data_IF_930765721743
#
_entry.id   IF_930765721743
#
_cell.length_a   1.000
_cell.length_b   1.000
_cell.length_c   1.000
_cell.angle_alpha   90.00
_cell.angle_beta   90.00
_cell.angle_gamma   90.00
#
_symmetry.space_group_name_H-M   'P 1'
#
loop_
_entity.id
_entity.type
_entity.pdbx_description
1 polymer ?
#
# COMPACT_ATOMS: atom_id res chain seq x y z
N UNK A 1 -23.97 -22.18 22.06
CA UNK A 1 -23.19 -21.27 21.41
C UNK A 1 -24.28 -20.22 20.16
N UNK A 2 -24.94 -21.09 19.00
CA UNK A 2 -25.73 -19.96 18.67
C UNK A 2 -26.71 -19.12 19.07
N UNK A 3 -27.35 -19.57 20.43
CA UNK A 3 -27.95 -18.86 21.74
C UNK A 3 -27.40 -17.20 21.64
N UNK A 4 -25.97 -16.91 22.00
CA UNK A 4 -25.12 -16.19 22.57
C UNK A 4 -25.21 -15.35 21.44
N UNK A 5 -25.16 -16.06 20.25
CA UNK A 5 -24.63 -15.34 18.85
C UNK A 5 -26.18 -14.31 18.55
N UNK A 6 -27.04 -14.76 18.84
CA UNK A 6 -28.78 -14.31 18.31
C UNK A 6 -28.62 -13.40 19.25
N UNK A 7 -28.30 -13.51 20.79
CA UNK A 7 -28.78 -12.20 21.63
C UNK A 7 -27.74 -11.23 21.16
N UNK A 8 -26.11 -11.49 20.63
CA UNK A 8 -25.06 -10.20 20.40
C UNK A 8 -25.86 -9.84 18.94
N UNK A 9 -26.13 -10.24 18.10
CA UNK A 9 -26.98 -9.74 16.96
C UNK A 9 -28.27 -9.01 17.25
N UNK A 10 -29.31 -9.71 18.09
CA UNK A 10 -30.42 -8.72 18.01
C UNK A 10 -30.09 -7.69 18.79
N UNK A 11 -28.70 -7.56 20.09
CA UNK A 11 -28.11 -6.35 20.69
C UNK A 11 -27.98 -5.03 19.50
N UNK A 12 -27.73 -5.79 18.64
CA UNK A 12 -27.12 -4.98 17.26
C UNK A 12 -28.23 -4.68 16.22
N UNK A 13 -29.71 -5.06 16.08
CA UNK A 13 -30.82 -4.80 15.65
C UNK A 13 -31.62 -4.28 15.96
N UNK A 14 -31.90 -4.16 17.56
CA UNK A 14 -32.96 -3.31 17.96
C UNK A 14 -33.08 -2.07 16.89
N UNK A 15 -35.00 -1.87 17.10
CA UNK A 15 -35.27 -0.71 16.36
C UNK A 15 -35.94 0.14 17.05
N UNK A 16 -35.64 -0.50 18.54
CA UNK A 16 -36.25 0.69 19.44
C UNK A 16 -35.39 1.58 19.89
N UNK A 17 -34.46 1.86 19.27
CA UNK A 17 -33.40 2.92 19.33
C UNK A 17 -32.80 4.04 17.99
N UNK A 18 -32.60 4.85 17.92
CA UNK A 18 -32.34 6.05 17.12
C UNK A 18 -32.00 5.56 15.89
N UNK A 19 -32.35 6.04 14.89
CA UNK A 19 -32.16 5.94 13.35
C UNK A 19 -30.83 6.19 12.61
N UNK A 20 -29.69 5.70 13.28
CA UNK A 20 -28.09 5.65 13.25
C UNK A 20 -27.29 4.01 13.03
N UNK A 21 -27.84 3.25 13.96
CA UNK A 21 -27.75 1.84 14.01
C UNK A 21 -26.91 1.39 12.49
N UNK A 22 -28.14 1.45 11.54
CA UNK A 22 -27.86 0.57 10.56
C UNK A 22 -26.80 0.93 9.84
N UNK A 23 -26.07 1.92 10.08
CA UNK A 23 -24.79 2.43 9.77
C UNK A 23 -23.23 1.70 10.31
N UNK A 24 -23.71 1.34 11.44
CA UNK A 24 -22.33 -0.30 11.82
C UNK A 24 -22.54 -1.76 11.12
N UNK A 25 -21.55 -1.77 10.16
CA UNK A 25 -21.63 -3.20 9.94
C UNK A 25 -20.40 -4.12 10.84
N UNK A 26 -21.09 -4.55 11.47
CA UNK A 26 -20.72 -5.80 12.47
C UNK A 26 -19.99 -6.93 11.80
N UNK A 27 -18.75 -7.20 11.14
CA UNK A 27 -18.41 -8.29 10.84
C UNK A 27 -17.47 -9.26 11.65
N UNK A 28 -18.52 -10.49 12.11
CA UNK A 28 -17.97 -11.42 12.87
C UNK A 28 -16.93 -12.26 11.90
N UNK A 29 -16.10 -12.67 12.60
CA UNK A 29 -14.72 -13.49 12.18
C UNK A 29 -13.74 -14.32 12.81
N UNK A 30 -13.42 -15.38 12.78
CA UNK A 30 -12.34 -16.44 13.70
C UNK A 30 -10.89 -16.02 13.49
N UNK A 31 -10.21 -15.57 13.98
CA UNK A 31 -8.97 -15.37 14.51
C UNK A 31 -8.35 -16.77 13.92
N UNK A 32 -7.29 -16.59 12.62
CA UNK A 32 -7.15 -18.02 12.17
C UNK A 32 -6.24 -18.67 12.84
N UNK A 33 -5.23 -18.37 13.66
CA UNK A 33 -4.38 -19.00 14.38
C UNK A 33 -5.17 -19.26 15.70
N UNK A 34 -5.49 -18.49 16.72
CA UNK A 34 -6.37 -18.43 17.88
C UNK A 34 -7.23 -19.68 18.01
N UNK A 35 -8.16 -19.31 16.79
CA UNK A 35 -9.45 -19.71 16.64
C UNK A 35 -10.62 -18.62 17.55
N UNK A 36 -10.12 -17.65 18.17
CA UNK A 36 -10.84 -16.82 18.72
C UNK A 36 -12.20 -15.90 17.80
N UNK A 37 -13.01 -15.62 18.55
CA UNK A 37 -13.76 -14.79 17.95
C UNK A 37 -13.52 -13.51 18.01
N UNK A 38 -13.68 -12.95 17.14
CA UNK A 38 -13.01 -11.35 16.73
C UNK A 38 -14.49 -10.81 16.35
N UNK A 39 -14.83 -9.58 16.55
CA UNK A 39 -15.92 -8.75 16.10
C UNK A 39 -15.50 -7.85 15.51
N UNK A 40 -15.56 -7.21 14.25
CA UNK A 40 -14.72 -6.60 13.75
C UNK A 40 -16.33 -4.98 13.48
N UNK A 41 -16.01 -3.53 13.60
CA UNK A 41 -17.04 -2.55 13.63
C UNK A 41 -16.62 -1.83 13.00
N UNK A 42 -17.38 -2.09 12.02
CA UNK A 42 -16.99 -0.18 10.34
C UNK A 42 -17.51 0.78 11.10
N UNK A 43 -16.81 1.55 11.77
CA UNK A 43 -17.28 3.05 11.52
C UNK A 43 -17.75 3.83 10.05
N UNK A 44 -19.14 4.57 10.49
CA UNK A 44 -18.72 5.21 8.73
C UNK A 44 -18.07 6.59 8.81
N UNK A 45 -17.28 7.29 7.73
CA UNK A 45 -16.37 7.97 7.89
C UNK A 45 -16.86 9.20 8.09
N UNK A 46 -15.88 10.29 9.15
CA UNK A 46 -15.78 11.29 9.37
C UNK A 46 -16.07 12.20 8.71
N UNK A 47 -15.65 12.57 7.54
CA UNK A 47 -16.02 14.05 6.45
C UNK A 47 -16.37 14.12 5.46
N UNK A 48 -18.29 13.37 5.63
CA UNK A 48 -19.46 14.34 4.86
C UNK A 48 -19.45 15.36 5.28
N UNK A 49 -19.12 16.23 4.86
CA UNK A 49 -19.72 17.80 5.00
C UNK A 49 -21.07 18.33 5.42
N UNK A 50 -21.74 17.43 4.68
CA UNK A 50 -23.22 17.50 5.06
C UNK A 50 -24.37 16.71 6.44
N UNK A 51 -23.64 16.69 7.36
CA UNK A 51 -23.85 16.14 8.57
C UNK A 51 -23.22 17.18 9.63
N UNK A 52 -24.22 18.02 10.70
CA UNK A 52 -23.53 18.36 11.97
C UNK A 52 -23.79 17.03 12.96
N UNK A 53 -22.20 16.33 12.64
CA UNK A 53 -22.23 15.28 13.10
C UNK A 53 -21.90 15.40 15.04
N UNK A 54 -22.45 16.44 15.70
CA UNK A 54 -22.15 16.91 16.59
C UNK A 54 -22.98 16.02 17.47
N UNK A 55 -23.86 15.22 17.91
CA UNK A 55 -24.90 14.47 18.54
C UNK A 55 -24.58 12.95 18.11
N UNK A 56 -23.92 12.61 16.79
CA UNK A 56 -24.02 11.43 16.32
C UNK A 56 -22.57 10.78 16.97
N UNK A 57 -21.37 11.69 17.27
CA UNK A 57 -20.54 11.25 17.75
C UNK A 57 -19.96 10.84 18.66
N UNK A 58 -20.38 11.56 19.97
CA UNK A 58 -20.21 11.02 21.56
C UNK A 58 -21.21 10.01 21.81
N UNK A 59 -22.40 9.64 20.91
CA UNK A 59 -23.44 9.12 21.55
C UNK A 59 -23.27 7.54 20.70
N UNK A 60 -22.08 7.27 20.14
CA UNK A 60 -21.95 5.92 19.26
C UNK A 60 -20.75 5.19 19.19
N UNK A 61 -19.90 5.59 19.83
CA UNK A 61 -18.54 4.62 20.56
C UNK A 61 -18.60 4.12 22.08
N UNK A 62 -19.16 5.18 22.90
CA UNK A 62 -19.52 5.27 24.46
C UNK A 62 -20.59 4.31 24.29
N UNK A 63 -21.95 4.30 23.71
CA UNK A 63 -22.99 3.31 24.30
C UNK A 63 -22.51 2.05 22.95
N UNK A 64 -21.98 1.59 22.53
CA UNK A 64 -21.74 0.52 21.85
C UNK A 64 -20.93 -0.35 22.93
N UNK A 65 -19.66 0.45 23.74
CA UNK A 65 -18.71 0.19 24.38
C UNK A 65 -19.79 -0.17 26.04
N UNK A 66 -20.44 0.48 26.05
CA UNK A 66 -21.19 0.07 27.85
C UNK A 66 -22.17 -0.74 27.58
N UNK A 67 -23.01 -1.43 26.13
CA UNK A 67 -23.52 -2.09 25.91
C UNK A 67 -22.53 -3.98 25.83
N UNK A 68 -21.46 -3.78 25.51
CA UNK A 68 -20.84 -4.99 25.20
C UNK A 68 -19.84 -5.20 26.00
N UNK A 69 -19.49 -4.49 26.83
CA UNK A 69 -18.93 -4.31 28.56
C UNK A 69 -19.87 -5.88 29.25
N UNK A 70 -21.50 -4.92 29.24
CA UNK A 70 -22.19 -5.53 30.18
C UNK A 70 -22.60 -7.16 28.89
N UNK A 71 -22.40 -7.36 28.03
CA UNK A 71 -22.44 -8.76 27.22
C UNK A 71 -20.97 -9.38 27.66
N UNK A 72 -20.21 -9.04 28.18
CA UNK A 72 -19.02 -10.00 28.36
C UNK A 72 -17.92 -9.70 27.45
N UNK A 73 -18.33 -8.52 26.89
CA UNK A 73 -17.33 -8.62 25.52
C UNK A 73 -16.57 -7.23 25.60
N UNK A 74 -15.14 -7.73 25.49
CA UNK A 74 -13.52 -6.89 25.81
C UNK A 74 -13.62 -5.85 24.66
N UNK A 75 -13.10 -4.32 24.95
CA UNK A 75 -12.96 -3.67 23.95
C UNK A 75 -11.24 -4.02 23.96
N UNK A 76 -10.82 -4.30 22.33
CA UNK A 76 -10.03 -4.69 21.99
C UNK A 76 -9.09 -3.30 21.79
N UNK A 77 -9.32 -2.82 20.64
CA UNK A 77 -8.41 -1.53 20.12
C UNK A 77 -9.48 -1.07 18.47
N UNK A 78 -8.92 0.43 18.99
CA UNK A 78 -9.45 1.00 17.50
C UNK A 78 -8.33 1.25 16.84
N UNK A 79 -9.05 0.53 15.57
CA UNK A 79 -7.91 0.65 14.54
C UNK A 79 -8.03 2.22 13.58
N UNK A 80 -7.55 3.33 13.65
CA UNK A 80 -8.17 4.48 12.57
C UNK A 80 -7.13 3.72 11.44
N UNK A 81 -7.73 3.72 10.37
CA UNK A 81 -7.71 3.48 9.22
C UNK A 81 -6.87 4.56 7.99
N UNK A 82 -6.13 5.01 7.58
CA UNK A 82 -5.67 6.15 6.48
C UNK A 82 -4.93 5.62 5.69
N UNK A 83 -5.46 5.95 4.62
CA UNK A 83 -4.94 5.78 3.02
C UNK A 83 -3.78 6.90 2.69
N UNK A 84 -2.86 6.88 2.33
CA UNK A 84 -2.02 7.48 1.91
C UNK A 84 -1.88 8.21 0.55
N UNK A 85 -2.24 7.11 -0.28
CA UNK A 85 -2.32 8.01 -2.00
C UNK A 85 -3.46 8.35 -1.88
N UNK A 86 -4.11 9.08 -0.98
CA UNK A 86 -5.18 10.09 -1.35
C UNK A 86 -4.34 11.47 -0.88
N UNK A 87 -4.73 12.16 -1.95
CA UNK A 87 -3.73 13.60 -1.50
C UNK A 87 -4.21 14.23 -0.85
N UNK A 88 -5.70 14.67 -0.64
CA UNK A 88 -6.57 15.64 0.19
C UNK A 88 -6.06 15.06 1.92
N UNK A 89 -5.51 14.10 2.08
CA UNK A 89 -5.13 13.22 3.52
C UNK A 89 -4.11 14.03 3.37
N UNK A 90 -3.10 14.53 2.68
CA UNK A 90 -1.81 15.07 2.70
C UNK A 90 -1.54 16.32 2.98
N UNK A 91 -1.99 16.33 4.51
CA UNK A 91 -1.50 17.84 5.13
C UNK A 91 0.28 17.84 4.65
N UNK A 92 0.68 19.19 4.42
CA UNK A 92 2.23 19.93 4.33
C UNK A 92 2.68 19.35 5.72
N UNK A 93 2.22 19.62 6.89
CA UNK A 93 2.27 19.02 8.30
C UNK A 93 2.90 17.98 8.70
N UNK A 94 2.49 16.94 7.78
CA UNK A 94 1.94 15.58 8.01
C UNK A 94 0.68 14.95 9.05
N UNK A 95 -0.06 15.71 9.97
CA UNK A 95 -0.91 15.44 10.68
C UNK A 95 -2.18 15.35 9.36
N UNK A 96 -2.59 13.62 10.16
CA UNK A 96 -3.71 13.67 9.46
C UNK A 96 -5.07 14.49 9.37
N UNK A 97 -5.36 14.60 8.19
CA UNK A 97 -6.78 15.16 8.38
C UNK A 97 -7.79 14.87 9.45
N UNK A 98 -8.38 15.51 10.44
CA UNK A 98 -9.20 15.29 11.56
C UNK A 98 -8.50 15.22 12.71
N UNK A 99 -7.34 15.09 12.55
CA UNK A 99 -6.85 14.08 13.97
C UNK A 99 -7.38 14.52 15.51
N UNK A 100 -7.48 15.99 14.93
CA UNK A 100 -7.38 16.93 16.54
C UNK A 100 -8.68 16.54 17.21
N UNK A 101 -9.39 16.30 15.96
CA UNK A 101 -11.26 16.06 16.71
C UNK A 101 -11.45 14.72 16.71
N UNK A 102 -10.46 13.78 16.17
CA UNK A 102 -10.84 12.62 16.46
C UNK A 102 -9.97 12.46 17.97
N UNK A 103 -8.84 12.87 17.97
CA UNK A 103 -7.86 12.67 19.25
C UNK A 103 -9.33 13.40 20.57
N UNK A 104 -9.21 14.53 20.30
CA UNK A 104 -11.07 14.55 21.12
C UNK A 104 -11.99 13.55 21.50
N UNK A 105 -12.54 13.06 20.42
CA UNK A 105 -13.46 11.93 20.81
C UNK A 105 -12.90 10.89 21.59
N UNK A 106 -11.31 10.54 21.45
CA UNK A 106 -10.75 9.63 22.00
C UNK A 106 -10.80 9.82 23.22
N UNK A 107 -9.98 10.96 23.85
CA UNK A 107 -9.89 11.39 25.03
C UNK A 107 -11.19 11.96 25.91
N UNK A 108 -12.07 12.25 25.56
CA UNK A 108 -12.86 13.16 26.00
C UNK A 108 -14.42 12.38 26.34
N UNK A 109 -14.57 11.83 25.06
CA UNK A 109 -16.10 11.36 24.56
C UNK A 109 -16.26 10.05 25.27
N UNK A 110 -15.04 9.01 24.58
CA UNK A 110 -15.14 7.62 24.15
C UNK A 110 -14.08 7.54 25.81
N UNK A 111 -13.36 8.46 26.52
CA UNK A 111 -12.38 8.09 27.39
C UNK A 111 -12.05 6.72 26.97
N UNK A 112 -11.66 7.04 26.28
CA UNK A 112 -10.16 5.80 25.76
C UNK A 112 -8.64 6.49 25.75
N UNK A 113 -8.13 5.64 25.93
CA UNK A 113 -6.35 5.42 26.57
C UNK A 113 -6.27 5.51 24.95
N UNK A 114 -5.42 6.34 24.54
CA UNK A 114 -4.42 6.28 23.41
C UNK A 114 -3.51 5.37 23.04
N UNK A 115 -2.94 4.06 24.34
CA UNK A 115 -2.54 2.98 24.00
C UNK A 115 -3.52 1.87 23.79
N UNK A 116 -4.87 2.41 23.41
CA UNK A 116 -5.85 1.12 22.38
C UNK A 116 -6.30 1.91 21.08
N UNK A 117 -5.32 2.95 21.14
CA UNK A 117 -5.93 3.55 19.47
C UNK A 117 -4.41 3.52 18.45
N UNK A 118 -5.05 2.44 17.68
CA UNK A 118 -3.78 2.39 16.59
C UNK A 118 -4.38 3.01 15.20
N UNK A 119 -2.83 3.92 14.85
CA UNK A 119 -3.05 4.69 13.57
C UNK A 119 -2.42 3.45 12.61
N UNK A 120 -3.33 2.97 11.46
CA UNK A 120 -3.04 2.24 10.62
C UNK A 120 -2.73 2.75 9.29
N UNK A 121 -1.83 3.16 8.36
CA UNK A 121 -1.80 3.67 7.45
C UNK A 121 -1.93 2.70 6.18
N UNK A 122 -2.52 3.03 5.07
CA UNK A 122 -2.50 1.89 3.64
C UNK A 122 -2.34 3.04 2.40
N UNK A 123 -2.43 2.49 1.58
CA UNK A 123 -2.04 3.07 -0.03
C UNK A 123 -0.92 3.42 0.21
N UNK A 124 0.27 2.65 0.47
CA UNK A 124 1.89 2.96 0.40
C UNK A 124 2.19 1.61 -0.71
N UNK A 125 1.31 1.79 -1.86
CA UNK A 125 1.77 0.78 -2.89
C UNK A 125 2.86 1.98 -3.97
N UNK A 126 4.01 1.50 -4.13
CA UNK A 126 4.70 2.36 -5.10
C UNK A 126 5.46 3.73 -4.24
N UNK A 127 5.46 3.80 -3.50
CA UNK A 127 6.59 4.67 -2.34
C UNK A 127 7.91 5.12 -3.08
N UNK A 128 7.98 6.15 -4.11
CA UNK A 128 9.08 7.02 -3.92
C UNK A 128 9.65 7.21 -3.17
N UNK A 129 11.04 7.85 -3.20
CA UNK A 129 11.28 8.93 -1.70
C UNK A 129 10.44 9.48 -0.82
N UNK A 130 9.43 10.12 -1.61
CA UNK A 130 8.60 11.17 -1.61
C UNK A 130 7.41 10.01 -0.16
N UNK A 131 7.32 9.23 -0.42
CA UNK A 131 6.62 8.77 0.43
C UNK A 131 6.95 8.00 1.68
N UNK A 132 8.37 7.76 1.75
CA UNK A 132 9.79 7.78 3.31
C UNK A 132 9.78 8.88 3.90
N UNK A 133 9.68 10.03 3.04
CA UNK A 133 9.54 11.49 3.86
C UNK A 133 8.07 11.77 4.26
N UNK A 134 6.87 11.62 3.62
CA UNK A 134 5.91 11.40 4.37
C UNK A 134 5.14 9.97 5.86
N UNK A 135 5.98 9.13 5.67
CA UNK A 135 6.27 8.29 6.54
C UNK A 135 6.65 9.32 7.56
N UNK A 136 7.72 9.41 7.77
CA UNK A 136 8.73 10.50 8.82
C UNK A 136 7.50 11.93 9.23
N UNK A 137 6.91 12.00 8.12
CA UNK A 137 6.40 13.54 8.46
C UNK A 137 5.11 13.02 9.64
N UNK A 138 4.70 12.15 9.11
CA UNK A 138 3.62 11.40 9.78
C UNK A 138 3.98 11.11 11.23
N UNK A 139 4.68 10.50 11.47
CA UNK A 139 5.46 10.10 12.93
C UNK A 139 6.01 11.24 13.73
N UNK A 140 6.54 12.29 12.86
CA UNK A 140 6.73 13.58 13.55
C UNK A 140 5.37 14.14 13.99
N UNK A 141 4.74 14.49 12.98
CA UNK A 141 3.73 15.15 13.49
C UNK A 141 2.73 14.40 14.56
N UNK A 142 2.84 12.84 14.99
CA UNK A 142 2.05 11.56 15.94
C UNK A 142 3.11 11.85 17.05
N UNK A 143 4.37 12.46 17.05
CA UNK A 143 5.43 11.43 18.22
C UNK A 143 4.38 11.89 19.81
N UNK A 144 4.02 13.35 20.09
CA UNK A 144 3.27 13.46 21.28
C UNK A 144 2.48 12.53 21.72
N UNK A 145 1.35 12.15 20.76
CA UNK A 145 0.55 10.97 20.67
C UNK A 145 0.94 9.63 21.28
N UNK A 146 1.91 9.02 20.14
CA UNK A 146 3.11 7.98 20.27
C UNK A 146 3.18 7.94 22.08
N UNK A 147 3.71 9.00 22.69
CA UNK A 147 4.28 9.06 23.90
C UNK A 147 3.50 8.93 24.66
N UNK A 148 1.94 9.41 24.68
CA UNK A 148 0.48 9.02 25.20
C UNK A 148 -0.12 7.19 25.09
N UNK A 149 0.91 6.49 24.00
CA UNK A 149 0.38 5.32 23.38
C UNK A 149 -0.03 4.96 22.12
N UNK A 150 -0.50 6.14 21.22
CA UNK A 150 -0.50 5.52 20.15
C UNK A 150 0.09 4.94 19.57
N UNK A 151 -0.19 3.94 18.96
CA UNK A 151 0.29 3.20 17.83
C UNK A 151 0.36 2.94 16.70
N UNK A 152 1.61 2.81 15.78
CA UNK A 152 1.46 2.91 14.37
C UNK A 152 1.65 1.34 13.41
N UNK A 153 0.80 1.25 12.76
CA UNK A 153 0.94 -0.09 12.16
C UNK A 153 1.12 0.61 10.86
N UNK A 154 1.64 -0.17 9.91
CA UNK A 154 1.59 0.16 8.12
C UNK A 154 0.81 -0.91 7.32
N UNK A 155 0.18 -1.23 6.43
CA UNK A 155 -0.42 -2.14 6.12
C UNK A 155 0.11 -1.67 4.09
N UNK A 156 0.95 -1.83 3.78
CA UNK A 156 1.65 -1.88 2.40
C UNK A 156 1.01 -2.11 1.49
N UNK A 157 0.15 -3.10 1.70
CA UNK A 157 -0.95 -3.69 0.73
C UNK A 157 -1.70 -4.76 1.10
N UNK A 158 -2.90 -4.56 0.48
CA UNK A 158 -4.32 -5.31 1.09
C UNK A 158 -4.62 -6.77 0.99
N UNK A 159 -2.79 -7.29 1.23
CA UNK A 159 -2.91 -8.76 1.25
C UNK A 159 -3.55 -9.13 2.58
N UNK A 160 -4.76 -10.18 2.55
CA UNK A 160 -5.55 -10.97 3.42
C UNK A 160 -4.19 -11.22 4.62
N UNK A 161 -3.43 -12.01 4.28
CA UNK A 161 -2.16 -12.62 5.41
C UNK A 161 -1.56 -11.79 6.12
N UNK A 162 -1.12 -10.69 5.30
CA UNK A 162 -0.54 -9.41 5.66
C UNK A 162 -1.53 -8.61 6.75
N UNK A 163 -2.87 -8.48 6.33
CA UNK A 163 -3.57 -7.38 7.22
C UNK A 163 -3.87 -8.64 8.38
N UNK A 164 -3.92 -9.89 8.43
CA UNK A 164 -4.20 -10.72 9.60
C UNK A 164 -3.16 -10.64 10.75
N UNK A 165 -1.53 -10.43 9.96
CA UNK A 165 -0.27 -10.45 11.05
C UNK A 165 -0.59 -8.94 11.54
N UNK A 166 -0.66 -7.68 10.87
CA UNK A 166 -0.45 -6.36 11.47
C UNK A 166 -2.00 -6.86 12.85
N UNK A 167 -3.13 -7.26 12.26
CA UNK A 167 -4.51 -7.30 13.36
C UNK A 167 -3.82 -8.48 14.33
N UNK A 168 -3.11 -9.28 14.31
CA UNK A 168 -2.50 -10.38 15.40
C UNK A 168 -1.38 -8.95 16.46
N UNK A 169 -0.71 -8.34 15.36
CA UNK A 169 -0.05 -7.34 16.61
C UNK A 169 -0.51 -6.74 17.07
N UNK A 170 -1.24 -5.83 16.79
CA UNK A 170 -2.44 -5.42 17.16
C UNK A 170 -2.69 -5.78 18.71
N UNK A 171 -3.45 -7.14 18.46
CA UNK A 171 -4.25 -7.95 19.22
C UNK A 171 -3.24 -8.27 20.58
N UNK A 172 -2.17 -9.00 20.05
CA UNK A 172 -1.10 -9.62 21.30
C UNK A 172 -0.55 -8.13 21.83
N UNK A 173 -0.62 -6.93 21.24
CA UNK A 173 -0.19 -5.48 22.04
C UNK A 173 -1.17 -5.18 23.06
N UNK A 174 -2.53 -5.39 22.67
CA UNK A 174 -3.15 -4.98 23.59
C UNK A 174 -3.21 -5.78 24.93
N UNK A 175 -3.54 -7.07 24.43
CA UNK A 175 -3.08 -7.89 25.44
C UNK A 175 -2.21 -7.69 26.66
N UNK A 176 -1.14 -7.66 26.12
CA UNK A 176 0.28 -6.89 27.02
C UNK A 176 -0.34 -5.34 27.44
N UNK A 177 -0.57 -4.97 27.21
CA UNK A 177 -0.54 -3.30 27.20
C UNK A 177 -1.28 -3.31 28.72
N UNK A 178 -2.00 -4.35 29.49
CA UNK A 178 -3.16 -4.59 30.67
C UNK A 178 -2.09 -4.41 31.81
N UNK A 179 -0.33 -4.30 31.59
CA UNK A 179 0.35 -4.61 32.55
C UNK A 179 1.08 -3.16 33.24
N UNK A 180 0.68 -1.73 31.80
CA UNK A 180 1.85 -0.77 32.51
C UNK A 180 2.30 0.07 31.07
N UNK A 181 2.62 1.41 31.26
CA UNK A 181 3.25 2.20 30.17
C UNK A 181 4.43 2.01 29.49
N UNK A 182 4.97 1.12 30.30
CA UNK A 182 5.95 0.40 29.15
C UNK A 182 5.94 -0.46 28.09
N UNK A 183 4.39 -0.80 28.03
CA UNK A 183 4.14 -1.50 26.57
C UNK A 183 3.65 -0.80 25.25
N UNK A 184 3.39 0.56 25.54
CA UNK A 184 2.85 1.12 24.45
C UNK A 184 4.50 1.69 23.51
N UNK A 185 5.76 1.78 23.94
CA UNK A 185 6.84 1.96 23.48
C UNK A 185 7.12 0.74 22.53
N UNK A 186 7.04 -0.81 23.45
CA UNK A 186 7.51 -2.06 22.61
C UNK A 186 6.43 -2.39 21.78
N UNK A 187 5.21 -1.69 22.01
CA UNK A 187 4.01 -1.69 20.88
C UNK A 187 4.20 -1.06 19.50
N UNK A 188 4.76 0.17 19.69
CA UNK A 188 5.57 1.41 18.48
C UNK A 188 5.98 0.45 17.52
N UNK A 189 7.17 0.00 18.51
CA UNK A 189 8.83 -0.84 18.12
C UNK A 189 8.34 -2.02 17.48
N UNK A 190 7.33 -2.89 18.11
CA UNK A 190 6.62 -4.34 17.48
C UNK A 190 5.82 -4.29 16.35
N UNK A 191 5.04 -3.20 16.16
CA UNK A 191 4.41 -2.97 14.32
C UNK A 191 5.08 -2.14 14.01
N UNK A 192 6.23 -1.67 13.56
CA UNK A 192 7.37 -1.16 12.88
C UNK A 192 8.29 -2.49 12.26
N UNK A 193 8.74 -3.02 12.92
CA UNK A 193 9.24 -3.91 12.64
C UNK A 193 8.18 -5.35 11.99
N UNK A 194 7.10 -5.71 12.39
CA UNK A 194 6.26 -5.72 11.43
C UNK A 194 6.48 -5.54 10.21
N UNK A 195 6.18 -4.01 10.33
CA UNK A 195 6.06 -3.34 8.59
C UNK A 195 7.32 -3.72 7.75
N UNK A 196 8.33 -3.50 8.47
CA UNK A 196 9.99 -3.39 8.03
C UNK A 196 10.34 -4.85 7.34
N UNK A 197 9.74 -5.89 8.07
CA UNK A 197 9.62 -6.98 7.58
C UNK A 197 8.54 -7.64 6.49
N UNK A 198 7.59 -6.97 6.29
CA UNK A 198 6.76 -7.14 5.40
C UNK A 198 7.48 -6.53 4.09
N UNK A 199 7.50 -5.21 4.03
CA UNK A 199 8.19 -4.38 3.16
C UNK A 199 9.37 -5.29 2.46
N UNK A 200 10.45 -5.65 3.19
CA UNK A 200 11.21 -6.15 3.18
C UNK A 200 11.50 -7.52 1.70
N UNK A 201 10.31 -8.43 2.60
CA UNK A 201 9.87 -9.47 1.52
C UNK A 201 9.18 -9.01 0.43
N UNK A 202 9.04 -7.95 0.44
CA UNK A 202 7.55 -7.90 -0.66
C UNK A 202 8.82 -6.87 -1.74
N UNK A 203 9.98 -6.27 -1.33
CA UNK A 203 10.96 -5.82 -2.22
C UNK A 203 11.95 -6.44 -2.59
N UNK A 204 12.20 -7.84 -1.89
CA UNK A 204 12.60 -8.78 -2.70
C UNK A 204 12.12 -9.73 -3.57
N UNK A 205 10.58 -9.89 -3.54
CA UNK A 205 9.64 -10.45 -4.03
C UNK A 205 9.59 -9.59 -5.57
N UNK A 206 9.22 -7.84 -5.59
CA UNK A 206 9.38 -7.13 -6.38
C UNK A 206 10.59 -7.25 -7.56
N UNK A 207 11.47 -7.04 -6.46
CA UNK A 207 12.80 -7.08 -7.40
C UNK A 207 12.93 -8.24 -8.53
N UNK A 208 12.55 -9.49 -7.72
CA UNK A 208 12.96 -10.51 -8.77
C UNK A 208 11.67 -10.64 -9.91
N UNK A 209 10.90 -10.60 -9.27
CA UNK A 209 9.32 -10.32 -10.53
C UNK A 209 9.98 -9.05 -11.43
N UNK A 210 10.76 -7.66 -11.28
CA UNK A 210 10.97 -6.85 -11.98
C UNK A 210 12.14 -7.71 -12.73
N UNK A 211 12.91 -8.25 -12.27
CA UNK A 211 14.26 -9.17 -13.08
C UNK A 211 13.22 -10.53 -13.90
N UNK A 212 12.63 -10.99 -13.60
CA UNK A 212 11.89 -12.09 -14.70
C UNK A 212 11.24 -10.95 -15.67
N UNK A 213 10.23 -10.11 -15.45
CA UNK A 213 9.55 -9.41 -16.38
C UNK A 213 10.78 -8.74 -17.45
N UNK A 214 11.05 -8.59 -16.48
CA UNK A 214 12.88 -7.14 -17.70
C UNK A 214 12.94 -8.36 -18.85
N UNK A 215 13.19 -9.68 -18.10
CA UNK A 215 14.31 -10.75 -18.78
C UNK A 215 12.93 -11.60 -20.04
N UNK A 216 11.92 -11.39 -19.84
CA UNK A 216 10.98 -11.64 -20.51
C UNK A 216 10.74 -10.91 -21.56
N UNK A 217 11.09 -9.52 -21.09
CA UNK A 217 10.88 -8.63 -22.11
C UNK A 217 11.36 -7.90 -23.06
N UNK A 218 13.19 -8.53 -23.01
CA UNK A 218 14.37 -8.84 -23.46
C UNK A 218 13.94 -10.18 -24.33
N UNK A 219 13.41 -11.20 -24.36
CA UNK A 219 13.58 -12.20 -24.79
C UNK A 219 12.53 -12.06 -26.11
N UNK A 220 11.22 -10.92 -25.83
CA UNK A 220 10.36 -10.78 -26.73
C UNK A 220 10.98 -9.60 -27.97
N UNK A 221 11.15 -9.01 -27.07
CA UNK A 221 12.33 -7.56 -28.38
C UNK A 221 12.90 -8.38 -29.50
N UNK A 222 14.37 -9.27 -28.67
CA UNK A 222 14.90 -10.28 -29.93
C UNK A 222 13.85 -10.93 -30.44
N UNK A 223 13.10 -11.87 -30.08
CA UNK A 223 12.28 -12.39 -31.21
C UNK A 223 11.30 -11.83 -32.12
N UNK A 224 10.74 -10.77 -31.73
CA UNK A 224 10.20 -9.48 -33.10
C UNK A 224 10.67 -9.12 -33.90
N UNK A 225 12.71 -8.76 -33.48
CA UNK A 225 13.48 -8.60 -33.92
C UNK A 225 13.56 -9.53 -35.16
N UNK A 226 14.00 -10.67 -34.84
CA UNK A 226 14.59 -11.36 -35.60
C UNK A 226 13.31 -11.95 -36.70
N UNK A 227 12.43 -11.62 -36.14
CA UNK A 227 11.13 -11.82 -37.18
C UNK A 227 10.80 -10.61 -38.04
N UNK A 228 11.25 -9.68 -37.60
CA UNK A 228 11.72 -8.30 -38.48
C UNK A 228 12.65 -8.28 -39.25
N UNK A 229 13.69 -9.36 -39.06
CA UNK A 229 14.92 -9.50 -39.80
C UNK A 229 14.67 -10.73 -40.79
N UNK A 230 13.55 -11.44 -40.74
CA UNK A 230 13.37 -12.60 -41.57
C UNK A 230 12.61 -11.97 -42.52
N UNK A 231 11.59 -10.89 -42.34
CA UNK A 231 10.66 -10.25 -43.19
C UNK A 231 11.30 -9.72 -44.15
N UNK A 232 12.95 -8.59 -43.60
CA UNK A 232 13.64 -7.67 -44.75
C UNK A 232 14.83 -8.67 -45.48
N UNK A 233 15.01 -9.96 -45.14
CA UNK A 233 15.55 -10.47 -46.27
C UNK A 233 14.92 -11.18 -47.27
N UNK A 234 13.30 -11.02 -47.50
CA UNK A 234 12.69 -11.38 -48.49
C UNK A 234 13.08 -10.96 -49.56
N UNK A 235 13.45 -9.53 -49.42
CA UNK A 235 13.77 -8.63 -51.00
C UNK A 235 15.10 -7.56 -50.55
N UNK A 236 15.41 -7.67 -52.18
CA UNK A 236 17.13 -7.04 -52.13
C UNK A 236 17.26 -5.37 -51.09
N UNK A 237 16.11 -4.71 -51.05
CA UNK A 237 15.56 -3.51 -50.99
C UNK A 237 15.64 -3.83 -49.18
N UNK A 238 15.08 -4.31 -48.67
CA UNK A 238 14.87 -5.17 -47.38
C UNK A 238 16.32 -5.43 -47.07
N UNK A 239 17.20 -6.09 -47.27
CA UNK A 239 18.51 -6.38 -47.37
C UNK A 239 19.29 -5.02 -46.86
N UNK A 240 19.42 -4.23 -47.42
CA UNK A 240 19.64 -2.71 -47.42
C UNK A 240 19.21 -2.57 -46.25
N UNK A 241 17.89 -2.42 -45.80
CA UNK A 241 17.52 -2.14 -44.88
C UNK A 241 18.03 -2.77 -43.73
N UNK A 242 18.32 -4.01 -43.34
CA UNK A 242 18.77 -4.82 -42.59
C UNK A 242 20.05 -4.80 -42.27
N UNK A 243 20.69 -4.24 -42.90
CA UNK A 243 22.22 -3.63 -43.01
C UNK A 243 22.77 -2.51 -42.26
N UNK A 244 21.49 -1.63 -42.55
CA UNK A 244 21.53 -0.08 -41.82
C UNK A 244 21.19 -0.34 -40.32
N UNK A 245 20.20 -0.94 -40.02
CA UNK A 245 20.07 -1.55 -38.55
C UNK A 245 21.38 -2.07 -37.88
N UNK A 246 22.12 -3.01 -38.73
CA UNK A 246 22.68 -3.69 -38.00
C UNK A 246 24.20 -3.11 -37.79
N UNK A 247 24.52 -1.74 -38.73
CA UNK A 247 25.67 -1.01 -38.61
C UNK A 247 25.60 0.03 -37.57
N UNK A 248 24.11 0.44 -38.00
CA UNK A 248 23.76 1.17 -36.74
C UNK A 248 23.89 0.63 -34.83
N UNK A 249 23.30 -0.60 -34.61
CA UNK A 249 23.39 -1.44 -33.49
C UNK A 249 24.84 -1.52 -33.22
N UNK A 250 25.89 -1.93 -34.13
CA UNK A 250 27.28 -2.36 -33.84
C UNK A 250 27.73 -0.66 -33.58
N UNK A 251 27.56 0.08 -33.86
CA UNK A 251 27.39 1.58 -34.15
C UNK A 251 27.73 2.08 -32.61
N UNK A 252 26.14 1.73 -32.21
CA UNK A 252 26.04 2.04 -30.66
C UNK A 252 26.35 1.05 -29.59
N UNK A 253 26.92 0.07 -30.09
CA UNK A 253 26.80 -1.22 -29.02
C UNK A 253 28.70 -0.22 -28.54
N UNK A 254 29.18 -0.38 -29.38
CA UNK A 254 30.81 0.67 -29.35
C UNK A 254 30.98 1.93 -28.56
N UNK A 255 29.65 2.71 -28.84
CA UNK A 255 29.23 3.84 -27.88
C UNK A 255 29.39 3.64 -26.16
N UNK A 256 27.99 2.49 -26.46
CA UNK A 256 27.19 3.05 -25.37
C UNK A 256 28.32 1.85 -24.01
N UNK A 257 28.60 0.50 -24.45
CA UNK A 257 29.35 -0.26 -23.56
C UNK A 257 30.01 0.34 -22.93
N UNK A 258 31.46 0.86 -23.49
CA UNK A 258 32.25 1.74 -22.30
C UNK A 258 31.73 2.70 -21.57
N UNK A 259 30.85 2.95 -21.75
CA UNK A 259 30.00 4.25 -20.80
C UNK A 259 29.36 3.91 -20.03
N UNK A 260 29.09 2.65 -20.40
CA UNK A 260 28.30 1.77 -19.35
C UNK A 260 28.68 0.76 -18.34
N UNK A 261 30.24 0.31 -18.88
CA UNK A 261 31.40 0.46 -18.02
C UNK A 261 31.97 0.72 -17.37
N UNK A 262 31.97 2.42 -17.65
CA UNK A 262 32.34 3.33 -16.42
C UNK A 262 31.78 3.83 -15.29
N UNK A 263 30.18 3.31 -15.84
CA UNK A 263 28.83 4.43 -15.07
C UNK A 263 29.19 2.90 -13.99
N UNK A 264 29.52 1.38 -13.97
CA UNK A 264 29.77 0.51 -13.11
C UNK A 264 30.67 0.25 -12.34
N UNK A 265 31.24 1.54 -12.27
CA UNK A 265 32.79 1.53 -11.64
C UNK A 265 32.33 1.72 -10.23
N UNK A 266 33.02 1.13 -9.51
CA UNK A 266 32.53 1.82 -7.82
C UNK A 266 33.71 3.07 -7.16
N UNK A 267 34.15 2.78 -8.03
CA UNK A 267 35.75 4.04 -7.99
C UNK A 267 35.08 5.51 -8.50
N UNK A 268 33.91 5.71 -9.28
CA UNK A 268 33.57 6.79 -10.14
C UNK A 268 32.68 7.67 -8.70
N UNK A 269 33.42 9.12 -9.04
CA UNK A 269 32.87 10.10 -7.87
C UNK A 269 31.31 10.32 -8.37
N UNK A 270 30.48 10.93 -6.99
CA UNK A 270 29.05 10.81 -7.92
C UNK A 270 29.17 12.30 -8.62
N UNK A 271 30.00 12.99 -8.64
CA UNK A 271 29.49 14.19 -9.60
C UNK A 271 29.93 13.57 -11.38
N UNK A 272 31.02 12.68 -11.19
CA UNK A 272 31.12 12.20 -12.48
C UNK A 272 29.99 11.48 -12.98
N UNK A 273 29.70 10.09 -11.74
CA UNK A 273 28.50 9.69 -12.34
C UNK A 273 27.63 10.44 -12.63
N UNK A 274 27.09 11.40 -12.02
CA UNK A 274 25.68 12.33 -12.28
C UNK A 274 26.07 12.46 -14.10
N UNK A 275 27.28 13.08 -14.61
CA UNK A 275 27.66 13.66 -15.92
C UNK A 275 27.84 12.63 -16.70
N UNK A 276 27.95 11.06 -16.34
CA UNK A 276 28.19 9.92 -16.90
C UNK A 276 26.94 9.62 -17.43
N UNK A 277 25.75 9.49 -16.64
CA UNK A 277 24.72 9.16 -16.88
C UNK A 277 23.64 10.42 -17.70
N UNK A 278 23.97 11.39 -17.55
CA UNK A 278 23.85 13.15 -18.36
C UNK A 278 23.96 12.20 -20.15
N UNK A 279 25.47 11.72 -20.21
CA UNK A 279 25.85 11.48 -21.70
C UNK A 279 25.37 10.18 -21.99
N UNK A 280 25.15 9.16 -21.16
CA UNK A 280 24.05 7.89 -21.37
C UNK A 280 22.90 7.96 -21.93
N UNK A 281 22.32 9.02 -21.33
CA UNK A 281 20.73 9.44 -21.42
C UNK A 281 20.83 10.04 -23.23
N UNK A 282 22.08 10.60 -23.23
CA UNK A 282 21.77 11.71 -24.77
C UNK A 282 22.09 10.72 -25.37
N UNK A 283 23.04 10.03 -25.66
CA UNK A 283 23.16 8.99 -26.55
C UNK A 283 22.16 7.48 -26.88
N UNK A 284 21.60 7.44 -25.70
CA UNK A 284 20.25 6.71 -25.76
C UNK A 284 19.02 7.33 -26.85
N UNK A 285 19.12 8.56 -26.09
CA UNK A 285 17.74 9.11 -27.28
C UNK A 285 18.29 9.44 -28.67
N UNK A 286 19.32 10.04 -29.16
CA UNK A 286 20.17 9.82 -30.34
C UNK A 286 19.98 8.23 -30.77
N UNK A 287 20.12 7.49 -30.25
CA UNK A 287 19.66 5.91 -30.64
C UNK A 287 18.88 5.73 -30.98
N UNK A 288 17.44 6.12 -29.98
CA UNK A 288 16.22 5.44 -30.58
C UNK A 288 15.43 6.71 -31.84
N UNK A 289 15.82 7.85 -32.25
CA UNK A 289 16.21 8.78 -33.07
C UNK A 289 16.23 7.95 -34.36
N UNK A 290 17.84 6.89 -34.50
CA UNK A 290 18.23 6.80 -35.22
C UNK A 290 17.26 5.36 -36.01
N UNK A 291 17.37 4.79 -34.91
CA UNK A 291 16.16 3.46 -34.96
C UNK A 291 14.50 3.65 -35.35
N UNK A 292 14.37 4.76 -34.79
CA UNK A 292 12.83 5.19 -35.11
C UNK A 292 13.33 5.64 -36.98
N UNK A 293 13.84 6.09 -37.20
CA UNK A 293 14.16 6.29 -39.22
C UNK A 293 14.30 5.16 -39.58
N UNK A 294 14.94 4.19 -39.25
CA UNK A 294 15.21 2.77 -39.77
C UNK A 294 13.72 2.44 -39.71
N UNK A 295 12.95 2.19 -38.88
CA UNK A 295 11.27 1.33 -38.78
C UNK A 295 9.79 2.80 -39.42
N UNK A 296 10.94 3.72 -39.85
CA UNK A 296 10.00 4.80 -40.82
C UNK A 296 10.42 3.59 -41.97
N UNK A 297 11.23 3.39 -42.33
CA UNK A 297 11.71 3.06 -43.44
C UNK A 297 10.77 1.51 -44.22
N UNK A 298 11.05 0.88 -42.36
CA UNK A 298 10.28 -0.85 -42.86
C UNK A 298 8.86 -0.40 -42.97
N UNK A 299 8.20 0.60 -41.78
CA UNK A 299 6.71 0.74 -42.93
C UNK A 299 6.50 0.79 -43.70
N UNK A 300 7.60 1.68 -44.66
CA UNK A 300 7.39 2.08 -46.27
C UNK A 300 7.36 1.21 -46.75
N UNK A 301 7.93 0.02 -46.38
CA UNK A 301 7.87 -1.13 -46.84
C UNK A 301 6.55 -2.07 -46.23
N UNK A 302 5.32 -1.90 -46.24
CA UNK A 302 4.59 -2.42 -45.37
C UNK A 302 5.05 -3.52 -44.63
N UNK A 303 5.78 -3.65 -43.69
CA UNK A 303 6.22 -4.80 -42.75
C UNK A 303 5.95 -4.22 -42.08
N UNK A 304 5.45 -5.07 -40.86
CA UNK A 304 4.65 -4.68 -39.62
C UNK A 304 5.44 -4.75 -38.92
N UNK A 305 5.79 -3.53 -37.45
CA UNK A 305 6.89 -3.63 -36.37
C UNK A 305 5.68 -4.56 -35.45
N UNK A 306 6.31 -5.31 -34.94
CA UNK A 306 6.01 -5.99 -33.22
C UNK A 306 5.53 -5.08 -32.56
N UNK A 307 4.73 -5.58 -31.59
CA UNK A 307 3.70 -4.32 -30.61
C UNK A 307 4.89 -4.37 -29.60
N UNK A 308 5.72 -5.05 -29.14
CA UNK A 308 6.61 -4.55 -28.23
C UNK A 308 7.74 -3.68 -28.54
N UNK A 309 8.73 -3.86 -29.95
CA UNK A 309 9.36 -3.19 -30.75
C UNK A 309 9.12 -2.00 -30.67
N UNK A 310 7.33 -1.80 -30.96
CA UNK A 310 6.82 -0.19 -31.08
C UNK A 310 6.92 0.38 -29.99
N UNK A 311 6.54 -0.21 -28.78
CA UNK A 311 6.40 0.20 -28.16
C UNK A 311 7.43 0.70 -26.90
N UNK A 312 8.81 0.02 -27.62
CA UNK A 312 9.96 0.35 -26.66
C UNK A 312 10.76 0.87 -27.35
N UNK A 313 10.59 1.55 -28.82
CA UNK A 313 10.85 2.14 -29.46
C UNK A 313 10.10 3.41 -29.97
N UNK A 314 9.05 3.63 -29.12
CA UNK A 314 8.29 4.70 -28.87
C UNK A 314 7.49 5.05 -30.02
N UNK A 315 7.16 4.09 -30.83
CA UNK A 315 6.04 4.10 -32.07
C UNK A 315 4.62 4.53 -31.67
N UNK A 316 4.62 4.73 -30.26
CA UNK A 316 2.69 4.55 -30.01
C UNK A 316 2.72 5.58 -28.75
N UNK A 317 1.41 6.16 -28.43
CA UNK A 317 1.10 7.26 -27.34
C UNK A 317 -0.31 6.27 -26.52
N UNK A 318 -0.49 6.54 -25.54
CA UNK A 318 -1.33 5.91 -24.90
C UNK A 318 -2.29 6.88 -24.37
N UNK A 319 -3.60 7.03 -23.98
CA UNK A 319 -5.02 8.21 -23.77
C UNK A 319 -4.98 7.51 -22.04
N UNK A 320 -5.36 8.37 -20.94
CA UNK A 320 -6.28 8.96 -20.14
C UNK A 320 -5.97 7.81 -18.88
N UNK A 321 -6.64 8.35 -17.79
CA UNK A 321 -6.58 8.46 -16.18
C UNK A 321 -7.54 7.64 -15.46
N UNK A 322 -7.38 7.26 -14.57
CA UNK A 322 -8.59 6.99 -12.98
C UNK A 322 -8.17 7.66 -11.77
N UNK A 323 -9.37 7.06 -10.89
CA UNK A 323 -9.27 7.72 -9.62
C UNK A 323 -10.30 6.88 -8.67
N UNK A 324 -10.26 6.83 -6.91
CA UNK A 324 -11.05 6.32 -6.67
C UNK A 324 -10.96 6.79 -5.10
N UNK A 325 -11.51 6.18 -3.85
CA UNK A 325 -12.11 6.39 -2.68
C UNK A 325 -11.41 5.52 -1.10
N UNK A 326 -12.08 6.41 0.22
CA UNK A 326 -11.05 5.82 1.29
C UNK A 326 -12.35 4.70 2.28
N UNK A 327 -11.63 4.07 3.66
CA UNK A 327 -12.11 3.27 4.19
C UNK A 327 -11.52 3.36 6.07
N UNK A 328 -12.60 3.23 7.34
CA UNK A 328 -12.27 2.93 8.23
C UNK A 328 -12.99 2.02 9.34
N UNK A 329 -12.32 0.50 10.25
CA UNK A 329 -12.20 -0.25 10.79
C UNK A 329 -12.02 -0.41 12.37
N UNK A 330 -13.23 -0.63 13.52
CA UNK A 330 -12.66 -0.54 14.70
C UNK A 330 -12.75 -2.39 14.82
N UNK A 331 -11.55 -3.22 15.92
CA UNK A 331 -12.02 -3.93 16.39
C UNK A 331 -11.91 -4.85 17.66
N UNK A 332 -12.93 -5.33 18.10
CA UNK A 332 -13.52 -6.20 19.20
C UNK A 332 -13.05 -7.62 19.40
N UNK A 333 -12.58 -8.42 20.76
CA UNK A 333 -12.26 -9.08 20.63
C UNK A 333 -13.37 -10.19 21.83
N UNK A 334 -13.69 -11.88 21.84
CA UNK A 334 -14.18 -12.19 22.76
C UNK A 334 -13.06 -13.28 23.49
N UNK A 335 -12.16 -13.01 24.73
CA UNK A 335 -11.43 -13.61 25.47
C UNK A 335 -12.23 -15.09 25.81
N UNK A 336 -12.06 -16.22 25.50
CA UNK A 336 -12.34 -17.09 25.83
C UNK A 336 -12.25 -17.39 27.29
N UNK A 337 -13.09 -17.11 28.61
CA UNK A 337 -12.86 -17.33 30.06
C UNK A 337 -13.66 -18.72 29.81
N UNK A 338 -12.54 -19.52 30.62
CA UNK A 338 -12.99 -20.75 30.90
C UNK A 338 -14.73 -21.75 31.41
N UNK A 339 -14.55 -22.86 30.58
CA UNK A 339 -15.68 -23.57 31.06
C UNK A 339 -16.68 -22.92 32.42
N UNK A 340 -17.71 -22.40 31.70
CA UNK A 340 -18.80 -22.59 32.98
C UNK A 340 -19.30 -23.82 33.64
N UNK A 341 -19.40 -23.99 34.68
CA UNK A 341 -19.31 -25.06 35.20
C UNK A 341 -20.49 -24.49 35.86
N UNK A 342 -21.50 -24.82 36.62
CA UNK A 342 -22.60 -24.72 37.34
C UNK A 342 -23.35 -23.42 37.22
N UNK A 343 -24.48 -23.82 36.78
CA UNK A 343 -25.67 -23.00 37.23
C UNK A 343 -27.12 -23.53 35.71
N UNK A 344 -26.55 -24.65 35.58
CA UNK A 344 -28.39 -25.68 35.57
C UNK A 344 -27.94 -27.05 36.44
#
# INVERSE_FOLDING_TARGET
MQAHQLQLLNLLTDPTHDACWWKFVPQQTRHPTSGAQILFVMVPSIGSTDFDLKPSRDFHTFSVRCKWDKAGVKFGAHIWVHDTSESWLKLDNGIPCDWDNLKKIFEEDVKLEMNNVTFLSIGWKGISLEGQEQKQRIQKALTSDAEKGLAFGQLPLMDKDEAWRVINGIIDLTRASLGGRAGAEDRSKRLSMIADDIWERKREQTEEAKKDEEEGRVRRLQEELDELYAQLNKTEYGRGVRAKFRRADDDKKRIMEPLLAQLNNEALEPEEKEKLEIVIKEEYVLCLREFQGHFAEVRAMRIEVGPTLSKFYGLYQPTSRFQYYKLVVTVWYMEKKERFRGLF
#
